data_IF_772836129950
#
_entry.id   IF_772836129950
#
_cell.length_a   1.000
_cell.length_b   1.000
_cell.length_c   1.000
_cell.angle_alpha   90.00
_cell.angle_beta   90.00
_cell.angle_gamma   90.00
#
_symmetry.space_group_name_H-M   'P 1'
#
loop_
_entity.id
_entity.type
_entity.pdbx_description
1 polymer ?
#
# COMPACT_ATOMS: atom_id res chain seq x y z
N UNK A 1 23.90 -19.06 -18.65
CA UNK A 1 24.54 -17.54 -19.04
C UNK A 1 23.72 -16.54 -18.33
N UNK A 2 23.89 -16.15 -17.09
CA UNK A 2 22.97 -15.15 -16.54
C UNK A 2 22.59 -13.83 -17.13
N UNK A 3 21.75 -13.87 -17.56
CA UNK A 3 21.19 -12.22 -18.33
C UNK A 3 21.04 -11.17 -17.09
N UNK A 4 22.08 -10.73 -17.09
CA UNK A 4 22.21 -9.09 -16.54
C UNK A 4 21.21 -7.77 -17.51
N UNK A 5 20.62 -6.89 -16.51
CA UNK A 5 19.58 -5.81 -16.82
C UNK A 5 20.92 -4.82 -17.61
N UNK A 6 21.05 -4.42 -18.47
CA UNK A 6 20.89 -3.45 -19.83
C UNK A 6 22.01 -2.51 -18.62
N UNK A 7 22.94 -2.03 -18.87
CA UNK A 7 23.96 -1.04 -18.24
C UNK A 7 23.33 0.45 -18.45
N UNK A 8 22.70 0.41 -20.26
CA UNK A 8 22.65 1.65 -20.89
C UNK A 8 21.07 1.93 -20.17
N UNK A 9 20.09 1.41 -20.18
CA UNK A 9 18.63 1.16 -19.60
C UNK A 9 18.78 1.62 -17.61
N UNK A 10 19.54 0.79 -17.03
CA UNK A 10 20.50 1.29 -15.92
C UNK A 10 21.11 2.31 -15.44
N UNK A 11 21.30 3.02 -16.34
CA UNK A 11 21.54 4.19 -16.67
C UNK A 11 20.84 5.62 -17.07
N UNK A 12 19.32 4.85 -17.83
CA UNK A 12 18.35 6.15 -17.93
C UNK A 12 17.90 6.01 -16.83
N UNK A 13 17.42 5.17 -16.04
CA UNK A 13 16.90 4.79 -14.79
C UNK A 13 17.42 5.77 -13.66
N UNK A 14 18.46 5.73 -13.48
CA UNK A 14 19.73 6.21 -12.58
C UNK A 14 19.26 7.76 -12.93
N UNK A 15 19.25 8.21 -13.99
CA UNK A 15 19.17 9.60 -14.73
C UNK A 15 17.82 9.83 -13.94
N UNK A 16 16.68 9.45 -14.39
CA UNK A 16 15.07 9.82 -13.98
C UNK A 16 15.02 9.91 -12.87
N UNK A 17 15.63 8.72 -11.88
CA UNK A 17 15.00 9.15 -10.26
C UNK A 17 16.13 9.97 -9.61
N UNK A 18 17.32 10.19 -10.14
CA UNK A 18 18.78 11.09 -9.67
C UNK A 18 19.21 9.95 -8.52
N UNK A 19 19.38 8.30 -8.73
CA UNK A 19 20.11 7.93 -8.21
C UNK A 19 21.77 7.92 -7.96
N UNK A 20 21.89 8.02 -6.26
CA UNK A 20 23.18 7.81 -6.36
C UNK A 20 24.31 6.34 -7.35
N UNK A 21 25.34 6.92 -7.38
CA UNK A 21 25.93 4.86 -7.68
C UNK A 21 25.55 3.76 -6.43
N UNK A 22 25.31 3.79 -5.53
CA UNK A 22 24.66 2.73 -4.39
C UNK A 22 23.68 2.35 -4.77
N UNK A 23 22.97 3.58 -5.11
CA UNK A 23 21.35 3.36 -5.01
C UNK A 23 20.96 2.39 -6.61
N UNK A 24 21.85 2.36 -7.79
CA UNK A 24 21.99 2.21 -8.88
C UNK A 24 22.27 0.79 -8.87
N UNK A 25 23.59 0.61 -8.01
CA UNK A 25 24.17 -0.54 -8.03
C UNK A 25 22.82 -1.52 -7.17
N UNK A 26 21.84 -0.99 -6.10
CA UNK A 26 21.13 -1.99 -5.50
C UNK A 26 20.24 -2.23 -6.92
N UNK A 27 19.44 -1.05 -7.29
CA UNK A 27 18.85 -0.94 -8.52
C UNK A 27 19.21 -2.37 -9.57
N UNK A 28 20.66 -2.21 -10.12
CA UNK A 28 20.62 -3.30 -11.08
C UNK A 28 20.85 -4.63 -10.37
N UNK A 29 21.36 -5.02 -8.94
CA UNK A 29 21.29 -6.26 -8.60
C UNK A 29 19.92 -6.79 -8.03
N UNK A 30 19.05 -5.83 -7.95
CA UNK A 30 17.69 -6.66 -7.92
C UNK A 30 16.84 -6.44 -9.05
N UNK A 31 16.88 -5.81 -10.15
CA UNK A 31 16.28 -6.36 -11.93
C UNK A 31 16.95 -7.42 -12.22
N UNK A 32 18.27 -7.61 -12.22
CA UNK A 32 19.15 -8.65 -12.17
C UNK A 32 18.53 -10.07 -11.00
N UNK A 33 17.96 -9.69 -9.88
CA UNK A 33 17.19 -10.92 -9.59
C UNK A 33 15.63 -11.47 -10.14
N UNK A 34 15.26 -10.37 -10.88
CA UNK A 34 13.64 -10.29 -11.15
C UNK A 34 14.04 -11.21 -12.64
N UNK A 35 15.33 -10.99 -13.24
CA UNK A 35 15.40 -11.61 -14.56
C UNK A 35 15.79 -12.73 -14.35
N UNK A 36 16.05 -13.53 -12.96
CA UNK A 36 16.76 -15.06 -12.41
C UNK A 36 15.52 -15.63 -12.50
N UNK A 37 14.24 -14.94 -11.67
CA UNK A 37 13.39 -15.45 -11.13
C UNK A 37 12.41 -15.94 -11.98
N UNK A 38 13.06 -14.82 -13.55
CA UNK A 38 12.07 -15.34 -14.57
C UNK A 38 13.34 -15.35 -16.10
N UNK A 39 13.76 -16.90 -15.75
CA UNK A 39 14.85 -17.39 -16.36
C UNK A 39 14.17 -18.14 -17.60
N UNK A 40 12.95 -18.56 -17.75
CA UNK A 40 12.33 -19.58 -18.34
C UNK A 40 11.32 -18.55 -19.44
N UNK A 41 11.38 -16.93 -19.10
CA UNK A 41 10.95 -16.56 -19.66
C UNK A 41 11.64 -15.31 -20.58
N UNK A 42 10.97 -15.00 -21.63
CA UNK A 42 12.19 -14.30 -22.61
C UNK A 42 12.61 -12.99 -21.66
N UNK A 43 13.60 -12.38 -21.82
CA UNK A 43 14.17 -11.13 -21.00
C UNK A 43 14.15 -10.15 -21.58
N UNK A 44 13.92 -9.80 -22.83
CA UNK A 44 13.28 -8.66 -22.89
C UNK A 44 12.52 -8.18 -22.40
N UNK A 45 11.18 -9.14 -22.40
CA UNK A 45 9.85 -8.60 -21.70
C UNK A 45 9.61 -8.24 -20.50
N UNK A 46 10.82 -8.43 -19.25
CA UNK A 46 11.09 -8.65 -18.57
C UNK A 46 11.58 -7.20 -17.75
N UNK A 47 12.77 -6.86 -18.78
CA UNK A 47 13.65 -5.92 -19.29
C UNK A 47 12.67 -5.05 -19.63
N UNK A 48 11.45 -4.99 -20.50
CA UNK A 48 10.64 -3.69 -20.56
C UNK A 48 9.32 -3.26 -20.09
N UNK A 49 9.34 -4.39 -19.21
CA UNK A 49 8.55 -4.12 -18.21
C UNK A 49 8.67 -3.43 -17.27
N UNK A 50 9.86 -3.19 -16.40
CA UNK A 50 10.93 -3.01 -15.36
C UNK A 50 11.25 -1.05 -16.38
N UNK A 51 11.41 -0.85 -17.44
CA UNK A 51 12.08 0.42 -18.27
C UNK A 51 10.33 1.15 -18.27
N UNK A 52 9.51 0.31 -18.38
CA UNK A 52 7.86 1.02 -18.51
C UNK A 52 7.22 1.81 -17.33
N UNK A 53 7.65 0.50 -16.56
CA UNK A 53 7.37 1.12 -15.24
C UNK A 53 7.65 2.05 -14.11
N UNK A 54 9.03 1.72 -14.40
CA UNK A 54 10.05 2.89 -14.13
C UNK A 54 9.48 4.25 -14.73
N UNK A 55 9.22 4.42 -16.20
CA UNK A 55 8.84 5.47 -17.00
C UNK A 55 7.64 6.09 -16.28
N UNK A 56 6.95 5.62 -15.94
CA UNK A 56 5.70 5.31 -15.53
C UNK A 56 5.47 5.75 -13.92
N UNK A 57 6.28 5.48 -13.15
CA UNK A 57 6.06 6.16 -11.46
C UNK A 57 7.20 7.46 -12.12
N UNK A 58 8.02 7.81 -12.78
CA UNK A 58 8.62 8.97 -13.07
C UNK A 58 7.88 10.02 -13.59
N UNK A 59 6.65 9.55 -14.71
CA UNK A 59 5.99 10.69 -15.58
C UNK A 59 4.90 11.10 -14.33
N UNK A 60 5.04 10.05 -13.44
CA UNK A 60 3.58 10.57 -12.08
C UNK A 60 4.18 10.98 -11.19
N UNK A 61 5.46 12.02 -11.00
CA UNK A 61 6.23 12.67 -9.72
C UNK A 61 5.94 14.50 -9.87
N UNK A 62 5.76 15.20 -9.02
CA UNK A 62 5.88 16.47 -9.44
C UNK A 62 4.73 17.11 -10.30
N UNK A 63 4.56 17.33 -11.21
CA UNK A 63 3.45 18.15 -11.58
C UNK A 63 2.55 17.39 -12.34
N UNK A 64 3.33 15.61 -12.77
CA UNK A 64 2.59 14.81 -12.87
C UNK A 64 2.04 14.34 -12.13
N UNK A 65 2.00 14.34 -10.76
CA UNK A 65 1.18 13.67 -9.78
C UNK A 65 0.04 14.26 -9.68
N UNK A 66 -1.16 13.62 -10.40
CA UNK A 66 -2.53 14.08 -10.27
C UNK A 66 -3.18 13.36 -9.92
N UNK A 67 -3.63 13.27 -8.72
CA UNK A 67 -4.52 12.31 -8.15
C UNK A 67 -6.23 12.45 -8.02
N UNK A 68 -7.08 11.30 -8.02
CA UNK A 68 -8.48 11.72 -8.21
C UNK A 68 -8.55 11.34 -6.94
N UNK A 69 -9.27 12.77 -6.17
CA UNK A 69 -10.09 13.29 -5.13
C UNK A 69 -11.23 13.13 -4.67
N UNK A 70 -12.06 12.32 -4.24
CA UNK A 70 -13.29 12.13 -3.82
C UNK A 70 -13.48 12.11 -2.41
N UNK A 71 -15.01 13.25 -1.74
CA UNK A 71 -15.24 13.33 -0.79
C UNK A 71 -16.50 13.01 -0.23
N UNK A 72 -16.94 12.20 0.80
CA UNK A 72 -17.93 11.98 1.59
C UNK A 72 -18.37 11.89 2.52
N UNK A 73 -19.52 12.56 3.29
CA UNK A 73 -19.70 12.62 4.62
C UNK A 73 -20.82 11.22 5.36
N UNK A 74 -20.23 10.49 6.32
CA UNK A 74 -20.60 9.58 6.65
C UNK A 74 -21.17 10.04 8.35
N UNK A 75 -21.84 10.21 8.85
CA UNK A 75 -22.82 10.52 9.86
C UNK A 75 -21.76 11.98 10.18
N UNK A 76 -21.08 12.01 11.11
CA UNK A 76 -20.18 13.17 11.01
C UNK A 76 -18.47 13.27 11.11
N UNK A 77 -18.43 12.31 10.43
CA UNK A 77 -16.94 12.01 9.95
C UNK A 77 -17.26 12.52 8.24
N UNK A 78 -15.97 13.46 8.05
CA UNK A 78 -15.54 13.39 6.50
C UNK A 78 -14.69 12.53 5.84
N UNK A 79 -15.00 11.55 4.54
CA UNK A 79 -14.24 10.75 4.39
C UNK A 79 -13.67 11.60 3.23
N UNK A 80 -12.16 11.46 2.78
CA UNK A 80 -11.31 11.81 1.47
C UNK A 80 -10.93 10.55 0.41
N UNK A 81 -11.01 10.44 -0.15
CA UNK A 81 -9.98 8.95 -0.17
C UNK A 81 -9.40 10.34 -1.91
N UNK A 82 -8.26 9.93 -1.94
CA UNK A 82 -6.76 10.13 -2.95
C UNK A 82 -6.38 8.89 -3.56
N UNK A 83 -6.68 8.71 -4.46
CA UNK A 83 -6.43 7.81 -5.52
C UNK A 83 -5.36 8.22 -6.06
N UNK A 84 -4.06 8.15 -6.06
CA UNK A 84 -3.00 8.66 -7.01
C UNK A 84 -2.96 8.02 -8.50
N UNK A 85 -1.86 8.70 -9.95
CA UNK A 85 -1.99 8.02 -10.70
C UNK A 85 -1.27 6.75 -10.37
N UNK A 86 -0.70 6.39 -9.63
CA UNK A 86 0.37 4.97 -9.64
C UNK A 86 -0.04 4.82 -8.08
N UNK A 87 -0.01 3.80 -7.69
CA UNK A 87 0.18 3.36 -6.34
C UNK A 87 -0.80 2.88 -5.40
N UNK A 88 -1.03 2.94 -4.00
CA UNK A 88 -2.01 2.87 -3.33
C UNK A 88 -2.96 3.93 -3.20
N UNK A 89 -4.35 4.16 -2.60
CA UNK A 89 -5.23 4.84 -2.16
C UNK A 89 -4.76 5.24 -0.44
N UNK A 90 -4.90 6.62 0.07
CA UNK A 90 -4.82 7.15 0.76
C UNK A 90 -6.31 7.82 0.86
N UNK A 91 -6.26 7.42 2.98
CA UNK A 91 -7.63 7.91 2.98
C UNK A 91 -8.03 8.40 4.33
N UNK A 92 -8.59 9.80 4.05
CA UNK A 92 -8.29 10.84 5.22
C UNK A 92 -9.49 11.20 5.95
N UNK A 93 -9.99 10.51 7.44
CA UNK A 93 -10.97 10.57 8.31
C UNK A 93 -10.65 11.39 8.87
N UNK A 94 -11.85 12.67 8.64
CA UNK A 94 -11.69 14.12 9.48
C UNK A 94 -13.19 13.75 10.73
N UNK A 95 -12.08 13.74 11.47
CA UNK A 95 -13.45 13.54 13.13
C UNK A 95 -13.20 14.84 14.09
N UNK A 96 -14.00 14.99 15.08
CA UNK A 96 -14.34 15.67 15.77
C UNK A 96 -12.79 15.85 16.76
N UNK A 97 -12.53 14.71 16.54
CA UNK A 97 -11.09 14.42 17.51
C UNK A 97 -9.81 14.68 17.12
N UNK A 98 -9.67 14.67 15.88
CA UNK A 98 -8.55 14.87 14.72
C UNK A 98 -8.73 14.41 13.66
N UNK A 99 -7.84 13.89 12.54
CA UNK A 99 -7.50 13.13 11.61
C UNK A 99 -6.93 11.75 11.79
N UNK A 100 -7.39 10.90 11.21
CA UNK A 100 -7.19 9.53 10.79
C UNK A 100 -7.14 9.49 9.51
N UNK A 101 -5.81 9.13 9.12
CA UNK A 101 -5.46 8.28 7.71
C UNK A 101 -5.17 6.87 7.63
N UNK A 102 -5.62 5.86 7.01
CA UNK A 102 -5.42 4.65 6.56
C UNK A 102 -4.86 4.78 5.06
N UNK A 103 -3.79 3.99 5.08
CA UNK A 103 -2.23 3.95 4.36
C UNK A 103 -1.93 5.55 3.43
N UNK A 104 -0.67 5.21 2.72
CA UNK A 104 -0.02 6.56 2.75
C UNK A 104 1.39 6.74 1.05
N UNK A 105 0.52 5.74 0.45
CA UNK A 105 1.15 5.89 -0.87
C UNK A 105 2.55 5.82 -0.80
N UNK A 106 3.21 5.83 -2.39
CA UNK A 106 4.37 5.84 -2.72
C UNK A 106 5.36 6.00 -2.11
N UNK A 107 6.91 5.74 -1.61
CA UNK A 107 7.46 7.19 -1.07
C UNK A 107 7.90 7.94 -2.01
N UNK A 108 8.06 7.89 -3.13
CA UNK A 108 8.38 8.54 -3.71
C UNK A 108 7.30 9.67 -4.31
N UNK A 109 6.27 9.41 -4.05
CA UNK A 109 5.38 10.48 -3.81
C UNK A 109 5.02 11.20 -2.50
N UNK A 110 5.91 10.90 -1.33
CA UNK A 110 5.56 11.35 -0.19
C UNK A 110 5.41 12.59 -0.34
N UNK A 111 6.15 13.40 -0.91
CA UNK A 111 6.01 15.64 -0.44
C UNK A 111 4.80 15.38 -1.72
N UNK A 112 4.66 14.71 -2.59
CA UNK A 112 3.63 15.12 -3.65
C UNK A 112 1.94 15.11 -2.65
N UNK A 113 1.91 13.43 -2.17
CA UNK A 113 0.64 13.35 -1.26
C UNK A 113 1.09 14.61 -0.43
N UNK A 114 1.90 15.03 0.38
CA UNK A 114 1.98 15.79 1.52
C UNK A 114 1.34 17.13 1.19
N UNK A 115 1.56 17.47 0.10
CA UNK A 115 1.04 18.92 -0.52
C UNK A 115 -0.36 18.96 -0.98
N UNK A 116 -0.68 17.46 -1.38
CA UNK A 116 -1.88 17.66 -1.46
C UNK A 116 -2.92 17.69 -0.46
N UNK A 117 -2.56 16.69 0.82
CA UNK A 117 -3.22 16.42 1.84
C UNK A 117 -2.98 18.44 2.71
N UNK A 118 -1.95 19.03 2.48
CA UNK A 118 -2.21 19.88 3.56
C UNK A 118 -3.08 21.11 2.15
N UNK A 119 -3.05 21.15 1.11
CA UNK A 119 -3.84 21.93 0.39
C UNK A 119 -5.45 21.24 0.74
N UNK A 120 -5.65 20.29 0.73
CA UNK A 120 -7.11 19.84 1.36
C UNK A 120 -7.91 20.29 2.44
N UNK A 121 -6.76 20.11 3.28
CA UNK A 121 -6.65 20.36 5.21
C UNK A 121 -5.59 21.26 5.24
N UNK A 122 -5.75 22.55 5.51
CA UNK A 122 -4.65 23.22 6.06
C UNK A 122 -4.30 23.02 7.51
N UNK A 123 -5.42 22.96 8.38
CA UNK A 123 -5.13 22.65 9.66
C UNK A 123 -4.26 21.47 10.17
N UNK A 124 -4.31 20.56 9.08
CA UNK A 124 -3.76 19.31 9.46
C UNK A 124 -2.46 18.79 10.19
N UNK A 125 -1.57 19.79 9.75
CA UNK A 125 -0.43 19.87 10.68
C UNK A 125 -0.20 20.64 12.05
N UNK A 126 -1.51 21.22 12.47
CA UNK A 126 -1.97 21.46 13.89
C UNK A 126 -2.52 20.49 15.01
N UNK A 127 -2.54 19.34 13.90
CA UNK A 127 -3.45 18.57 14.62
C UNK A 127 -2.81 16.98 15.30
N UNK A 128 -3.31 16.41 15.77
CA UNK A 128 -2.19 15.06 16.18
C UNK A 128 -3.11 14.39 15.00
N UNK A 129 -2.50 13.69 14.42
CA UNK A 129 -1.90 13.05 12.75
C UNK A 129 -1.88 11.40 12.88
N UNK A 130 -2.86 10.77 12.86
CA UNK A 130 -2.71 8.96 13.34
C UNK A 130 -2.70 8.02 11.92
N UNK A 131 -1.67 7.18 11.45
CA UNK A 131 -1.74 6.38 10.70
C UNK A 131 -2.39 5.18 10.77
N UNK A 132 -3.15 4.43 10.03
CA UNK A 132 -3.13 3.07 10.25
C UNK A 132 -2.39 2.58 9.20
N UNK A 133 -1.45 1.80 8.77
CA UNK A 133 -1.35 0.70 7.57
C UNK A 133 -2.07 -0.40 7.38
N UNK A 134 -2.53 -1.02 6.23
CA UNK A 134 -3.11 -2.22 6.09
C UNK A 134 -1.67 -2.88 5.83
N UNK A 135 -1.09 -3.03 4.98
CA UNK A 135 0.32 -3.37 4.81
C UNK A 135 1.14 -2.76 4.63
N UNK A 136 2.62 -3.84 4.21
CA UNK A 136 3.83 -3.40 4.14
C UNK A 136 4.53 -3.25 2.48
N UNK A 137 3.40 -3.38 1.72
CA UNK A 137 3.95 -3.08 0.57
C UNK A 137 3.98 -1.65 0.52
N UNK A 138 5.15 -1.10 -0.75
CA UNK A 138 5.91 -0.06 -0.69
C UNK A 138 4.80 1.31 -0.89
N UNK A 139 4.11 0.63 -2.04
CA UNK A 139 2.21 1.94 -2.13
C UNK A 139 2.22 2.41 -1.09
N UNK A 140 2.03 1.70 0.08
CA UNK A 140 0.75 1.88 1.74
C UNK A 140 1.22 2.79 2.86
N UNK A 141 2.82 2.54 2.75
CA UNK A 141 3.32 3.17 3.77
C UNK A 141 4.84 4.72 3.13
N UNK A 142 4.38 4.88 2.25
CA UNK A 142 5.66 5.93 1.75
C UNK A 142 5.07 7.42 2.20
N UNK A 143 4.25 7.71 2.87
CA UNK A 143 4.49 8.88 3.50
C UNK A 143 4.47 8.61 5.26
N UNK A 144 4.62 8.01 5.94
CA UNK A 144 4.45 7.74 7.58
C UNK A 144 5.54 8.69 8.25
N UNK A 145 6.13 9.41 7.51
CA UNK A 145 7.08 10.54 8.32
C UNK A 145 6.29 11.76 8.58
N UNK A 146 5.05 12.12 8.03
CA UNK A 146 4.52 13.23 8.00
C UNK A 146 2.96 12.84 9.30
N UNK A 147 3.09 11.50 10.30
CA UNK A 147 2.49 11.22 11.02
C UNK A 147 2.97 11.29 12.55
N UNK A 148 2.56 11.99 13.36
CA UNK A 148 3.05 11.73 15.03
C UNK A 148 2.50 10.01 15.63
N UNK A 149 1.76 9.42 15.07
CA UNK A 149 1.76 8.14 15.82
C UNK A 149 1.22 7.33 14.45
N UNK A 150 1.82 5.74 14.48
CA UNK A 150 1.03 4.90 13.16
C UNK A 150 0.63 3.58 13.64
N UNK A 151 0.06 3.18 13.40
CA UNK A 151 -0.76 1.74 14.03
C UNK A 151 -0.41 0.36 12.63
N UNK A 152 0.27 -0.54 13.02
CA UNK A 152 0.74 -1.78 12.68
C UNK A 152 0.69 -3.05 14.00
N UNK A 153 0.57 -4.64 13.33
CA UNK A 153 0.59 -5.43 13.44
C UNK A 153 1.75 -6.30 13.75
N UNK A 154 1.74 -6.67 14.57
CA UNK A 154 3.11 -7.62 15.27
C UNK A 154 3.87 -8.30 13.78
N UNK A 155 3.02 -8.70 12.59
CA UNK A 155 3.66 -9.48 11.53
C UNK A 155 4.31 -8.57 10.61
N UNK A 156 3.79 -7.25 10.56
CA UNK A 156 4.46 -6.23 9.97
C UNK A 156 5.81 -5.12 10.76
N UNK A 157 5.57 -5.23 12.41
CA UNK A 157 6.81 -4.75 12.47
C UNK A 157 7.81 -6.06 12.74
N UNK A 158 8.25 -6.81 13.08
CA UNK A 158 8.86 -7.91 12.86
C UNK A 158 9.04 -8.03 11.60
N UNK A 159 8.69 -8.17 10.22
CA UNK A 159 8.79 -7.93 9.10
C UNK A 159 9.89 -6.45 8.91
N UNK A 160 9.50 -5.69 9.72
CA UNK A 160 10.90 -4.34 9.91
C UNK A 160 12.10 -4.60 10.51
N UNK A 161 11.85 -5.33 11.61
CA UNK A 161 12.89 -5.94 12.19
C UNK A 161 13.90 -7.00 11.89
N UNK A 162 13.33 -7.96 10.43
CA UNK A 162 14.16 -8.69 9.93
C UNK A 162 14.99 -7.70 9.08
N UNK A 163 14.31 -6.98 8.04
CA UNK A 163 15.25 -6.23 7.24
C UNK A 163 16.40 -5.25 8.19
N UNK A 164 16.17 -4.82 9.38
CA UNK A 164 17.19 -4.16 10.01
C UNK A 164 17.89 -4.70 10.37
N UNK A 165 17.61 -6.11 10.65
CA UNK A 165 19.07 -7.28 11.05
C UNK A 165 19.60 -8.09 10.07
N UNK A 166 19.40 -7.31 8.22
CA UNK A 166 19.68 -7.99 7.35
C UNK A 166 19.13 -9.40 7.06
N UNK A 167 18.04 -10.02 7.51
CA UNK A 167 17.43 -10.89 7.69
C UNK A 167 16.58 -11.04 6.19
N UNK A 168 16.34 -11.29 5.48
CA UNK A 168 15.30 -11.50 4.00
C UNK A 168 14.31 -11.30 4.75
N UNK A 169 13.52 -9.80 4.77
CA UNK A 169 12.25 -9.92 5.31
C UNK A 169 11.08 -10.59 3.59
N UNK A 170 9.76 -9.84 4.13
CA UNK A 170 8.63 -10.26 3.42
C UNK A 170 8.92 -9.20 1.95
N UNK A 171 9.64 -8.01 1.96
CA UNK A 171 9.30 -7.23 1.17
C UNK A 171 10.38 -6.17 0.97
N UNK A 172 12.01 -6.03 0.73
CA UNK A 172 13.18 -5.37 1.17
C UNK A 172 12.49 -3.43 0.30
N UNK A 173 12.69 -2.22 1.09
CA UNK A 173 14.05 -1.37 1.56
C UNK A 173 12.96 -0.13 2.43
N UNK A 174 14.23 0.38 2.90
CA UNK A 174 14.60 1.80 3.77
C UNK A 174 14.42 1.94 4.98
N UNK A 175 15.25 2.59 6.09
CA UNK A 175 15.52 2.23 7.21
C UNK A 175 15.38 3.01 7.90
N UNK A 176 14.81 4.46 8.57
CA UNK A 176 15.46 5.31 9.28
C UNK A 176 14.27 5.28 10.56
N UNK A 177 12.63 5.08 10.88
CA UNK A 177 11.48 5.43 11.37
C UNK A 177 10.81 4.22 11.79
N UNK A 178 11.15 3.86 13.36
CA UNK A 178 10.14 3.06 13.74
C UNK A 178 9.28 3.63 14.93
N UNK A 179 8.05 3.85 14.70
CA UNK A 179 6.78 3.67 15.71
C UNK A 179 6.48 2.98 16.49
N UNK A 180 6.53 3.27 18.17
CA UNK A 180 5.95 2.18 18.83
C UNK A 180 5.06 1.65 18.61
N UNK A 181 4.41 0.46 18.92
CA UNK A 181 3.15 -0.29 18.52
C UNK A 181 3.02 -1.43 20.09
N UNK A 182 1.16 -1.34 20.03
CA UNK A 182 1.07 -2.77 20.77
C UNK A 182 -0.25 -3.11 20.21
N UNK A 183 -0.42 -4.20 19.54
CA UNK A 183 -1.01 -5.01 19.72
C UNK A 183 -0.74 -7.10 19.59
N UNK A 184 -1.54 -7.05 20.49
CA UNK A 184 -0.92 -8.57 21.54
C UNK A 184 -1.87 -9.82 20.81
N UNK A 185 -2.04 -10.44 20.22
CA UNK A 185 -3.01 -11.32 19.69
C UNK A 185 -2.16 -12.25 18.30
N UNK A 186 -1.70 -13.04 18.03
CA UNK A 186 -1.30 -13.70 17.14
C UNK A 186 -2.80 -14.33 16.40
N UNK A 187 -2.51 -13.82 15.03
CA UNK A 187 -3.77 -14.40 14.17
C UNK A 187 -4.11 -15.63 14.02
N UNK A 188 -5.17 -16.88 13.67
CA UNK A 188 -5.24 -17.58 13.62
C UNK A 188 -4.61 -18.11 12.26
N UNK A 189 -3.90 -19.07 11.89
CA UNK A 189 -3.71 -19.37 10.22
C UNK A 189 -4.30 -20.08 9.34
N UNK A 190 -5.48 -20.55 10.48
CA UNK A 190 -6.55 -21.61 9.29
C UNK A 190 -7.91 -20.44 9.36
N UNK A 191 -7.94 -19.37 9.64
CA UNK A 191 -9.28 -18.56 9.52
C UNK A 191 -8.49 -17.82 8.58
N UNK A 192 -9.82 -17.31 7.30
CA UNK A 192 -8.87 -15.90 6.42
C UNK A 192 -8.82 -15.07 6.90
N UNK A 193 -9.84 -14.48 7.95
CA UNK A 193 -9.55 -13.36 8.78
C UNK A 193 -9.45 -13.45 9.95
N UNK A 194 -8.44 -13.40 10.65
CA UNK A 194 -8.16 -13.14 12.25
C UNK A 194 -8.99 -12.08 13.10
N UNK A 195 -9.89 -11.64 13.37
CA UNK A 195 -9.81 -10.99 14.30
C UNK A 195 -8.44 -10.91 15.22
N UNK A 196 -8.28 -9.37 15.51
CA UNK A 196 -6.87 -9.25 16.42
C UNK A 196 -7.26 -8.23 17.46
N UNK A 197 -8.20 -7.51 17.59
CA UNK A 197 -8.95 -6.65 18.69
C UNK A 197 -9.04 -5.57 17.62
N UNK A 198 -9.53 -4.75 19.24
CA UNK A 198 -10.15 -3.43 18.77
C UNK A 198 -9.20 -2.34 18.81
N UNK A 199 -9.23 -1.61 17.83
CA UNK A 199 -8.43 -0.19 18.00
C UNK A 199 -9.39 0.93 17.86
N UNK A 200 -9.18 1.74 19.18
CA UNK A 200 -9.89 3.06 19.24
C UNK A 200 -8.74 4.33 19.02
N UNK A 201 -9.16 5.72 18.29
CA UNK A 201 -8.10 6.41 17.64
C UNK A 201 -9.08 7.65 17.12
N UNK A 202 -8.96 8.60 17.27
CA UNK A 202 -9.42 9.59 16.23
C UNK A 202 -10.92 9.64 16.52
N UNK A 203 -11.69 9.17 17.48
CA UNK A 203 -13.16 9.04 18.45
C UNK A 203 -13.95 8.06 17.64
N UNK A 204 -13.23 7.18 17.18
CA UNK A 204 -14.00 5.79 16.21
C UNK A 204 -12.87 4.46 16.40
N UNK A 205 -13.70 3.39 16.41
CA UNK A 205 -13.55 1.89 16.80
C UNK A 205 -13.63 1.16 15.50
N UNK A 206 -12.49 0.57 15.53
CA UNK A 206 -12.28 -0.70 14.35
C UNK A 206 -12.17 -1.65 14.97
N UNK A 207 -12.58 -3.03 14.77
CA UNK A 207 -12.31 -3.67 14.30
C UNK A 207 -11.41 -4.19 13.85
N UNK A 208 -10.32 -5.23 13.94
CA UNK A 208 -9.10 -5.11 13.18
C UNK A 208 -8.91 -6.87 13.25
N UNK A 209 -8.51 -7.23 11.74
CA UNK A 209 -8.47 -8.19 10.78
C UNK A 209 -7.48 -8.54 10.77
N UNK A 210 -6.42 -9.77 10.55
CA UNK A 210 -4.98 -10.01 10.06
C UNK A 210 -5.89 -10.92 9.03
N UNK A 211 -5.11 -10.94 7.46
CA UNK A 211 -5.48 -11.90 7.10
C UNK A 211 -3.99 -12.95 7.31
N UNK A 212 -4.10 -14.33 7.18
CA UNK A 212 -3.81 -15.63 7.08
C UNK A 212 -2.39 -15.89 5.72
N UNK A 213 -1.95 -14.45 5.50
CA UNK A 213 -0.83 -14.34 4.55
C UNK A 213 -1.10 -14.82 2.82
N UNK A 214 -2.41 -14.06 2.87
CA UNK A 214 -3.01 -14.35 1.24
C UNK A 214 -2.23 -13.45 0.33
N UNK A 215 -2.33 -12.13 0.19
CA UNK A 215 -1.94 -10.99 -0.38
C UNK A 215 -0.40 -10.72 0.05
N UNK A 216 -0.31 -10.39 1.43
CA UNK A 216 1.11 -10.75 2.33
C UNK A 216 1.25 -10.79 3.42
N UNK A 217 1.82 -11.66 4.40
CA UNK A 217 1.64 -12.12 5.78
C UNK A 217 1.73 -10.87 6.45
N UNK A 218 0.83 -10.07 7.55
CA UNK A 218 0.36 -9.45 8.17
C UNK A 218 -0.58 -8.19 7.34
N UNK A 219 -1.11 -8.77 6.05
CA UNK A 219 -2.29 -7.87 5.42
C UNK A 219 -3.46 -7.57 6.73
N UNK A 220 -4.09 -6.69 6.45
CA UNK A 220 -5.08 -5.98 7.52
C UNK A 220 -5.83 -5.43 7.04
N UNK A 221 -6.94 -5.88 7.56
CA UNK A 221 -8.72 -5.43 7.39
C UNK A 221 -9.16 -4.58 8.83
N UNK A 222 -9.59 -2.88 8.55
CA UNK A 222 -10.00 -2.53 9.57
C UNK A 222 -12.15 -2.02 9.75
N UNK A 223 -12.57 -2.61 9.81
CA UNK A 223 -13.81 -2.76 10.08
C UNK A 223 -14.26 -1.64 11.20
N UNK A 224 -15.24 -0.56 10.75
CA UNK A 224 -15.36 0.52 11.86
C UNK A 224 -17.25 0.46 11.50
N UNK A 225 -17.76 -0.43 12.57
CA UNK A 225 -19.17 -1.17 12.56
C UNK A 225 -20.29 0.37 12.32
N UNK A 226 -20.22 1.20 13.26
CA UNK A 226 -21.13 2.22 13.86
C UNK A 226 -21.45 2.56 12.21
N UNK A 227 -20.45 3.11 11.59
CA UNK A 227 -20.74 4.21 9.97
C UNK A 227 -21.17 3.19 9.36
N UNK A 228 -20.60 1.86 8.69
CA UNK A 228 -20.65 1.11 8.11
C UNK A 228 -19.55 1.34 7.30
N UNK A 229 -18.42 1.69 7.63
CA UNK A 229 -16.73 1.97 6.82
C UNK A 229 -15.90 0.32 7.12
N UNK A 230 -15.22 0.27 5.90
CA UNK A 230 -14.28 -0.99 5.86
C UNK A 230 -13.22 -0.54 5.06
N UNK A 231 -12.16 -0.78 5.47
CA UNK A 231 -10.73 -0.35 4.73
C UNK A 231 -9.69 -1.72 4.86
N UNK A 232 -9.49 -2.31 3.82
CA UNK A 232 -9.50 -3.55 2.94
C UNK A 232 -7.99 -3.62 2.39
N UNK A 233 -7.08 -2.70 2.75
CA UNK A 233 -5.51 -2.70 1.80
C UNK A 233 -6.39 -3.55 0.50
N UNK A 234 -5.36 -4.44 0.23
CA UNK A 234 -5.35 -4.76 -0.97
C UNK A 234 -5.75 -6.62 -1.03
N UNK A 235 -6.55 -6.47 0.14
CA UNK A 235 -7.56 -7.96 0.16
C UNK A 235 -8.70 -7.92 -0.67
N UNK A 236 -8.97 -6.42 -1.03
CA UNK A 236 -9.56 -5.67 -1.95
C UNK A 236 -9.56 -4.80 -2.68
N UNK A 237 -9.37 -4.97 -4.15
CA UNK A 237 -9.30 -3.50 -4.89
C UNK A 237 -10.38 -3.77 -6.15
N UNK A 238 -10.46 -2.30 -6.57
CA UNK A 238 -11.57 -2.33 -7.48
C UNK A 238 -11.34 -1.66 -8.38
N UNK A 239 -11.08 -3.00 -9.52
CA UNK A 239 -10.56 -2.30 -11.11
C UNK A 239 -11.39 -1.54 -11.90
N UNK A 240 -12.66 -1.73 -11.56
CA UNK A 240 -13.65 -0.89 -12.67
C UNK A 240 -13.71 1.06 -12.40
N UNK A 241 -12.90 0.83 -11.10
CA UNK A 241 -12.71 2.89 -10.37
C UNK A 241 -11.37 2.96 -11.27
N UNK A 242 -10.47 2.09 -11.99
CA UNK A 242 -9.27 2.54 -12.46
C UNK A 242 -9.31 3.22 -13.90
N UNK A 243 -8.45 4.45 -13.98
CA UNK A 243 -8.82 5.17 -15.19
C UNK A 243 -7.48 3.88 -16.24
N UNK A 244 -7.68 4.26 -17.61
CA UNK A 244 -6.64 3.76 -18.38
C UNK A 244 -5.12 3.62 -18.07
N UNK A 245 -4.79 4.63 -17.51
CA UNK A 245 -3.36 5.23 -17.18
C UNK A 245 -2.97 4.02 -16.18
N UNK A 246 -4.11 4.06 -14.58
CA UNK A 246 -3.93 2.93 -13.86
C UNK A 246 -4.19 1.89 -13.98
N UNK A 247 -5.23 1.86 -15.07
CA UNK A 247 -4.99 0.13 -15.54
C UNK A 247 -3.78 -0.33 -16.11
N UNK A 248 -2.64 0.41 -16.82
CA UNK A 248 -1.51 0.38 -17.76
C UNK A 248 -0.66 -0.02 -16.01
N UNK A 249 -0.67 1.06 -15.25
CA UNK A 249 0.40 1.16 -13.83
C UNK A 249 0.57 -0.49 -13.31
N UNK A 250 -1.15 -0.95 -12.77
CA UNK A 250 -1.36 -1.73 -12.25
C UNK A 250 -0.90 -3.27 -12.59
N UNK A 251 -0.99 -3.28 -13.52
CA UNK A 251 -0.56 -4.92 -14.23
C UNK A 251 1.42 -5.32 -14.29
N UNK A 252 2.15 -4.02 -14.13
CA UNK A 252 3.91 -4.18 -13.89
C UNK A 252 3.93 -4.98 -12.62
N UNK A 253 3.62 -4.63 -11.70
CA UNK A 253 4.09 -5.25 -10.10
C UNK A 253 3.51 -6.97 -10.96
N UNK A 254 2.57 -7.07 -11.17
CA UNK A 254 2.27 -8.96 -11.37
C UNK A 254 3.36 -9.56 -11.81
N UNK A 255 3.24 -8.76 -13.71
CA UNK A 255 3.99 -9.45 -14.36
C UNK A 255 5.65 -9.13 -14.06
N UNK A 256 6.21 -8.59 -13.04
CA UNK A 256 7.11 -8.31 -12.35
C UNK A 256 7.67 -9.61 -10.96
N UNK A 257 6.33 -9.81 -10.74
CA UNK A 257 6.22 -10.59 -9.48
C UNK A 257 6.23 -12.18 -10.09
N UNK A 258 6.41 -12.67 -11.64
CA UNK A 258 6.04 -13.97 -12.10
C UNK A 258 4.35 -14.36 -12.20
N UNK A 259 3.62 -13.55 -12.35
CA UNK A 259 1.86 -13.29 -12.63
C UNK A 259 1.11 -13.03 -11.35
N UNK A 260 1.58 -12.63 -10.16
CA UNK A 260 0.59 -12.41 -9.35
C UNK A 260 1.29 -11.71 -8.01
N UNK A 261 0.23 -10.66 -7.59
CA UNK A 261 1.60 -9.61 -6.25
C UNK A 261 1.30 -10.49 -4.64
N UNK A 262 0.05 -11.36 -5.05
CA UNK A 262 -0.15 -12.40 -3.60
C UNK A 262 0.74 -13.10 -3.70
N UNK A 263 1.59 -13.16 -2.36
CA UNK A 263 1.98 -14.73 -1.83
C UNK A 263 1.64 -15.71 -2.32
N UNK A 264 0.40 -15.74 -1.86
CA UNK A 264 -0.69 -17.28 -2.22
C UNK A 264 -1.77 -16.75 -2.13
N UNK A 265 -2.00 -17.04 -4.00
CA UNK A 265 -3.01 -16.72 -4.57
C UNK A 265 -4.67 -17.25 -4.27
N UNK A 266 -4.33 -18.00 -3.86
CA UNK A 266 -5.68 -19.53 -3.18
C UNK A 266 -5.93 -18.80 -1.74
N UNK A 267 -4.80 -18.76 -0.80
CA UNK A 267 -5.55 -17.60 0.61
C UNK A 267 -5.61 -16.25 0.00
N UNK A 268 -5.54 -15.63 -0.64
CA UNK A 268 -5.71 -14.21 -1.04
C UNK A 268 -7.24 -14.77 -1.84
N UNK A 269 -7.68 -15.37 -2.42
CA UNK A 269 -8.97 -15.35 -2.93
C UNK A 269 -9.81 -15.76 -1.64
N UNK A 270 -9.27 -16.39 -0.64
CA UNK A 270 -10.11 -16.92 0.36
C UNK A 270 -10.47 -15.96 1.32
N UNK A 271 -9.61 -14.87 1.30
CA UNK A 271 -9.59 -13.57 2.22
C UNK A 271 -10.83 -12.83 1.88
N UNK A 272 -10.51 -12.45 0.75
CA UNK A 272 -11.49 -12.11 -0.37
C UNK A 272 -13.32 -12.72 -0.27
N UNK A 273 -13.18 -13.77 -0.01
CA UNK A 273 -14.49 -14.12 -0.15
C UNK A 273 -14.80 -13.93 1.54
N UNK A 274 -14.29 -13.86 2.58
CA UNK A 274 -14.52 -13.31 3.98
C UNK A 274 -14.62 -12.00 4.25
N UNK A 275 -13.94 -11.21 3.48
CA UNK A 275 -14.36 -9.90 3.92
C UNK A 275 -15.23 -9.61 2.93
N UNK A 276 -16.40 -10.22 1.69
CA UNK A 276 -17.55 -10.01 1.40
C UNK A 276 -18.56 -10.45 2.16
N UNK A 277 -18.04 -11.97 3.19
CA UNK A 277 -18.97 -12.63 3.78
C UNK A 277 -19.15 -11.53 5.15
N UNK A 278 -18.43 -10.84 5.70
CA UNK A 278 -18.49 -10.05 6.94
C UNK A 278 -19.40 -8.34 6.28
N UNK A 279 -19.45 -8.45 5.15
CA UNK A 279 -19.97 -7.22 4.67
C UNK A 279 -21.36 -7.42 4.08
N UNK A 280 -22.28 -9.23 4.73
CA UNK A 280 -23.56 -8.84 4.28
C UNK A 280 -24.65 -8.59 5.26
N UNK A 281 -25.81 -8.35 4.64
CA UNK A 281 -26.64 -7.83 5.30
C UNK A 281 -26.81 -6.04 5.60
N UNK A 282 -25.88 -5.36 5.52
CA UNK A 282 -26.25 -4.01 5.10
C UNK A 282 -25.43 -3.35 4.33
N UNK A 283 -25.81 -2.12 4.56
CA UNK A 283 -24.63 -0.99 2.98
C UNK A 283 -23.17 -0.85 4.08
N UNK A 284 -22.31 -1.10 3.21
CA UNK A 284 -21.17 -0.78 3.98
C UNK A 284 -20.25 0.39 2.93
N UNK A 285 -19.33 1.10 2.96
CA UNK A 285 -18.48 1.91 2.21
C UNK A 285 -17.48 1.41 2.34
N UNK A 286 -16.71 1.02 1.13
CA UNK A 286 -15.93 -0.04 0.75
C UNK A 286 -14.37 0.51 0.52
N UNK A 287 -13.56 0.58 0.97
CA UNK A 287 -12.17 1.71 0.71
C UNK A 287 -11.39 0.53 0.45
N UNK A 288 -10.97 -0.01 -0.50
CA UNK A 288 -10.05 -0.92 -1.41
C UNK A 288 -8.56 0.19 -1.44
N UNK A 289 -7.65 -1.25 -1.26
CA UNK A 289 -6.24 -0.69 -1.19
C UNK A 289 -6.17 0.10 -3.00
N UNK A 290 -6.85 -0.18 -4.15
CA UNK A 290 -6.74 0.23 -5.50
C UNK A 290 -7.88 0.37 -5.84
N UNK A 291 -7.84 1.76 -6.51
CA UNK A 291 -9.39 2.02 -7.24
C UNK A 291 -10.35 2.74 -6.12
N UNK A 292 -11.55 3.38 -7.08
CA UNK A 292 -12.38 4.18 -6.33
C UNK A 292 -13.09 3.60 -5.04
N UNK A 293 -13.65 4.07 -3.88
CA UNK A 293 -14.52 3.66 -3.20
C UNK A 293 -15.77 3.48 -3.86
N UNK A 294 -16.47 2.02 -3.56
CA UNK A 294 -17.99 1.68 -4.09
C UNK A 294 -18.60 1.19 -2.86
N UNK A 295 -19.59 0.67 -2.97
CA UNK A 295 -20.40 0.34 -1.80
C UNK A 295 -21.34 -0.94 -2.03
N UNK A 296 -21.46 -1.73 -1.25
CA UNK A 296 -21.95 -3.07 -1.06
C UNK A 296 -23.28 -2.59 -0.35
#
# INVERSE_FOLDING_TARGET
MNTLFPADKADKIAEMFSFTDEEKHVFCNTADGILQTHEDEDPTKIITAVCEYADLIAKSKGTGYIPKIARQKIGDVLLTSIEPPCGSNTYILETKEGFLVIDSGFPCYAEELKQTVLSLYPDFAKQKTELLITHIDMDHMGAMDMFDCVYLNEASLENFTREKTGIPNYRVKNPSRAPFYQMVVKPDPTIPLSYIGDLKTAGLTFSVYEGFGGHVEGSMLFLENELGLIFTGDILINPDGFTPEQLKVNRYPAILAGGSVNEDSKKAAAERYAAYDMMQGRRWVVCPGHGNVFQL
#
